data_IF_866042037489
#
_entry.id   IF_866042037489
#
_cell.length_a   1.000
_cell.length_b   1.000
_cell.length_c   1.000
_cell.angle_alpha   90.00
_cell.angle_beta   90.00
_cell.angle_gamma   90.00
#
_symmetry.space_group_name_H-M   'P 1'
#
loop_
_entity.id
_entity.type
_entity.pdbx_description
1 polymer ?
#
# COMPACT_ATOMS: atom_id res chain seq x y z
N UNK A 1 22.84 -68.74 -59.04
CA UNK A 1 21.81 -68.82 -60.00
C UNK A 1 20.81 -68.04 -59.49
N UNK A 2 21.14 -66.60 -59.24
CA UNK A 2 19.87 -65.41 -59.32
C UNK A 2 18.59 -65.35 -58.94
N UNK A 3 18.13 -64.63 -57.80
CA UNK A 3 16.96 -64.04 -58.26
C UNK A 3 16.49 -63.13 -56.84
N UNK A 4 17.14 -61.86 -56.94
CA UNK A 4 16.31 -60.27 -57.36
C UNK A 4 15.37 -59.97 -56.44
N UNK A 5 15.12 -58.75 -56.09
CA UNK A 5 13.93 -58.14 -55.62
C UNK A 5 13.46 -57.77 -54.23
N UNK A 6 13.40 -56.48 -53.50
CA UNK A 6 13.26 -55.45 -53.63
C UNK A 6 13.82 -53.95 -52.89
N UNK A 7 14.35 -53.20 -53.12
CA UNK A 7 15.49 -51.70 -52.91
C UNK A 7 13.41 -51.12 -52.25
N UNK A 8 13.23 -51.09 -51.15
CA UNK A 8 12.07 -49.94 -50.61
C UNK A 8 12.54 -48.32 -50.61
N UNK A 9 12.65 -47.65 -51.54
CA UNK A 9 12.69 -46.26 -51.17
C UNK A 9 11.70 -45.24 -50.43
N UNK A 10 12.20 -45.37 -49.23
CA UNK A 10 11.25 -44.35 -48.30
C UNK A 10 11.08 -42.83 -48.63
N UNK A 11 10.08 -42.13 -49.11
CA UNK A 11 10.43 -40.73 -49.11
C UNK A 11 9.46 -39.84 -48.00
N UNK A 12 10.78 -39.63 -47.32
CA UNK A 12 9.70 -38.54 -46.43
C UNK A 12 9.03 -37.00 -46.79
N UNK A 13 7.66 -37.10 -47.19
CA UNK A 13 7.73 -36.00 -47.30
C UNK A 13 7.77 -34.96 -46.00
N UNK A 14 8.19 -33.55 -46.23
CA UNK A 14 8.31 -32.67 -45.22
C UNK A 14 7.26 -31.70 -45.27
N UNK A 15 6.58 -31.71 -44.62
CA UNK A 15 5.39 -30.39 -44.49
C UNK A 15 5.61 -29.21 -43.81
N UNK A 16 6.19 -28.70 -44.14
CA UNK A 16 6.83 -27.48 -43.69
C UNK A 16 5.20 -26.97 -43.29
N UNK A 17 5.03 -26.37 -42.04
CA UNK A 17 4.23 -25.58 -41.37
C UNK A 17 4.38 -24.40 -41.27
N UNK A 18 3.59 -23.77 -42.45
CA UNK A 18 3.86 -21.96 -42.01
C UNK A 18 2.81 -21.54 -40.85
N UNK A 19 3.71 -20.89 -39.91
CA UNK A 19 3.67 -20.10 -38.92
C UNK A 19 2.90 -18.99 -39.24
N UNK A 20 1.65 -18.71 -38.92
CA UNK A 20 1.05 -17.27 -39.24
C UNK A 20 1.58 -17.16 -37.88
N UNK A 21 2.44 -15.62 -37.48
CA UNK A 21 2.22 -15.11 -36.18
C UNK A 21 0.95 -13.89 -36.16
N UNK A 22 0.17 -14.30 -35.45
CA UNK A 22 -0.80 -13.25 -35.26
C UNK A 22 -0.21 -12.28 -34.54
N UNK A 23 -0.93 -11.04 -35.17
CA UNK A 23 -0.25 -10.04 -34.48
C UNK A 23 -0.33 -9.61 -33.22
N UNK A 24 0.90 -8.95 -32.38
CA UNK A 24 1.10 -8.12 -31.17
C UNK A 24 0.14 -7.02 -30.93
N UNK A 25 -1.16 -7.69 -30.79
CA UNK A 25 -1.95 -6.16 -30.55
C UNK A 25 -1.48 -5.54 -29.02
N UNK A 26 -1.10 -4.25 -29.60
CA UNK A 26 -0.26 -3.40 -28.36
C UNK A 26 -1.50 -2.97 -27.76
N UNK A 27 -2.33 -3.50 -26.56
CA UNK A 27 -2.94 -3.16 -25.84
C UNK A 27 -2.51 -1.83 -25.06
N UNK A 28 -3.05 -0.41 -25.59
CA UNK A 28 -2.99 0.89 -25.33
C UNK A 28 -3.47 1.01 -23.21
N UNK A 29 -2.33 1.09 -22.79
CA UNK A 29 -2.72 1.23 -21.65
C UNK A 29 -3.58 2.05 -21.11
N UNK A 30 -4.74 1.90 -20.56
CA UNK A 30 -5.51 3.35 -20.36
C UNK A 30 -5.16 4.27 -19.11
N UNK A 31 -5.43 5.15 -20.19
CA UNK A 31 -4.93 7.07 -19.49
C UNK A 31 -5.34 6.47 -17.92
N UNK A 32 -4.24 7.17 -16.83
CA UNK A 32 -5.36 7.28 -15.76
C UNK A 32 -5.77 8.53 -15.53
N UNK A 33 -7.35 8.73 -14.79
CA UNK A 33 -8.28 9.57 -14.71
C UNK A 33 -7.54 10.86 -13.93
N UNK A 34 -7.75 11.74 -14.99
CA UNK A 34 -6.98 13.36 -14.71
C UNK A 34 -7.59 13.31 -13.08
N UNK A 35 -6.70 13.69 -12.19
CA UNK A 35 -7.12 14.79 -10.72
C UNK A 35 -6.92 16.27 -11.13
N UNK A 36 -7.83 16.77 -9.95
CA UNK A 36 -7.60 18.05 -9.91
C UNK A 36 -6.35 18.46 -9.37
N UNK A 37 -5.76 19.63 -10.46
CA UNK A 37 -4.26 20.07 -9.91
C UNK A 37 -3.80 20.46 -8.92
N UNK A 38 -4.96 21.00 -8.74
CA UNK A 38 -5.23 21.86 -7.57
C UNK A 38 -5.38 21.73 -6.29
N UNK A 39 -5.78 20.39 -6.01
CA UNK A 39 -5.43 19.08 -4.70
C UNK A 39 -4.24 18.49 -4.90
N UNK A 40 -3.34 18.01 -5.81
CA UNK A 40 -2.04 17.49 -6.09
C UNK A 40 -1.32 17.26 -4.79
N UNK A 41 -0.72 16.53 -4.49
CA UNK A 41 -0.21 16.14 -2.61
C UNK A 41 0.96 16.82 -3.15
N UNK A 42 1.83 16.70 -2.28
CA UNK A 42 3.24 17.07 -2.24
C UNK A 42 4.02 17.03 -1.08
N UNK A 43 5.40 16.58 -1.17
CA UNK A 43 6.50 16.62 -0.12
C UNK A 43 6.30 15.00 0.37
N UNK A 44 6.30 14.55 1.59
CA UNK A 44 6.13 13.18 2.01
C UNK A 44 4.60 12.53 1.42
N UNK A 45 4.13 13.42 1.22
CA UNK A 45 2.50 12.67 1.47
C UNK A 45 2.59 12.30 -0.18
N UNK A 46 2.72 13.48 -1.04
CA UNK A 46 3.03 13.56 -2.71
C UNK A 46 4.15 12.20 -3.33
N UNK A 47 4.58 11.86 -2.64
CA UNK A 47 6.01 11.06 -3.15
C UNK A 47 5.78 9.52 -2.46
N UNK A 48 4.37 9.38 -1.20
CA UNK A 48 3.41 8.13 -1.06
C UNK A 48 2.79 7.97 -1.68
N UNK A 49 2.49 9.05 -1.87
CA UNK A 49 0.63 9.12 -2.87
C UNK A 49 1.53 8.12 -4.60
N UNK A 50 2.62 9.19 -5.24
CA UNK A 50 3.32 8.53 -6.53
C UNK A 50 3.95 7.34 -6.33
N UNK A 51 4.74 6.90 -5.02
CA UNK A 51 5.15 5.64 -5.11
C UNK A 51 3.88 4.35 -5.19
N UNK A 52 2.97 4.67 -4.59
CA UNK A 52 1.66 3.94 -4.33
C UNK A 52 0.97 3.50 -5.58
N UNK A 53 1.37 4.23 -7.04
CA UNK A 53 0.83 4.75 -8.61
C UNK A 53 -0.32 6.02 -8.75
N UNK A 54 -0.59 6.69 -7.56
CA UNK A 54 -0.73 8.30 -8.08
C UNK A 54 -2.53 7.60 -7.74
N UNK A 55 -3.06 8.55 -9.46
CA UNK A 55 -4.74 8.44 -9.36
C UNK A 55 -4.84 7.08 -10.01
N UNK A 56 -3.94 5.70 -10.20
CA UNK A 56 -4.15 4.67 -10.62
C UNK A 56 -4.01 3.60 -9.25
N UNK A 57 -3.54 3.80 -8.25
CA UNK A 57 -4.04 3.70 -6.62
C UNK A 57 -4.69 3.41 -6.50
N UNK A 58 -5.30 2.31 -5.05
CA UNK A 58 -6.35 2.23 -4.71
C UNK A 58 -7.29 3.71 -3.81
N UNK A 59 -6.11 4.72 -3.41
CA UNK A 59 -6.36 5.49 -3.15
C UNK A 59 -6.91 6.75 -4.23
N UNK A 60 -6.79 6.65 -5.25
CA UNK A 60 -7.30 7.36 -6.31
C UNK A 60 -7.32 8.82 -6.13
N UNK A 61 -7.99 9.50 -6.80
CA UNK A 61 -7.38 11.28 -6.64
C UNK A 61 -7.62 11.67 -5.19
N UNK A 62 -7.17 13.28 -4.89
CA UNK A 62 -7.35 13.85 -3.64
C UNK A 62 -8.79 14.22 -3.50
N UNK A 63 -9.20 14.50 -2.28
CA UNK A 63 -10.18 14.92 -2.42
C UNK A 63 -10.65 16.28 -1.83
N UNK A 64 -9.31 16.90 -1.22
CA UNK A 64 -9.04 17.80 -0.40
C UNK A 64 -7.48 18.38 -0.25
N UNK A 65 -7.19 19.54 0.04
CA UNK A 65 -5.85 20.09 -0.02
C UNK A 65 -5.17 19.38 0.90
N UNK A 66 -4.12 19.29 1.01
CA UNK A 66 -3.10 19.06 2.54
C UNK A 66 -3.36 19.81 3.70
N UNK A 67 -3.92 19.59 5.10
CA UNK A 67 -4.35 20.16 6.16
C UNK A 67 -3.41 19.54 7.49
N UNK A 68 -2.90 20.91 7.96
CA UNK A 68 -2.44 20.54 9.57
C UNK A 68 -3.25 19.67 10.09
N UNK A 69 -2.46 18.90 11.47
CA UNK A 69 -3.07 18.19 12.73
C UNK A 69 -2.74 18.82 13.82
N UNK A 70 -3.69 19.20 14.69
CA UNK A 70 -2.87 19.68 15.64
C UNK A 70 -2.79 18.23 17.13
N UNK A 71 -2.07 18.58 18.35
CA UNK A 71 -2.72 17.50 19.37
C UNK A 71 -3.80 18.52 20.09
N UNK A 72 -4.39 17.79 21.15
CA UNK A 72 -5.60 18.19 21.77
C UNK A 72 -4.83 19.48 22.64
N UNK A 73 -3.40 19.54 23.05
CA UNK A 73 -3.30 20.69 23.60
C UNK A 73 -3.27 21.83 22.87
N UNK A 74 -3.54 21.79 21.45
CA UNK A 74 -2.73 23.04 20.07
C UNK A 74 -1.39 22.99 19.96
N UNK A 75 -0.58 21.95 20.08
CA UNK A 75 0.55 21.83 19.37
C UNK A 75 0.25 21.28 17.69
N UNK A 76 1.05 21.41 16.81
CA UNK A 76 1.60 21.57 15.60
C UNK A 76 1.73 19.93 15.70
N UNK A 77 1.17 19.06 14.91
CA UNK A 77 1.30 17.43 14.82
C UNK A 77 2.04 17.00 13.91
N UNK A 78 1.57 17.09 12.58
CA UNK A 78 1.81 16.62 11.22
C UNK A 78 0.86 17.47 10.47
N UNK A 79 0.84 16.46 9.29
CA UNK A 79 -0.05 16.94 7.75
C UNK A 79 -0.90 15.67 7.44
N UNK A 80 -1.82 15.86 6.89
CA UNK A 80 -2.23 15.04 6.27
C UNK A 80 -3.63 15.58 4.69
N UNK A 81 -3.75 14.63 3.88
CA UNK A 81 -4.60 14.75 2.64
C UNK A 81 -5.44 13.39 2.38
N UNK A 82 -6.70 13.40 2.06
CA UNK A 82 -7.53 12.67 1.95
C UNK A 82 -7.95 12.63 0.13
N UNK A 83 -8.08 11.50 0.15
CA UNK A 83 -8.09 11.14 -1.54
C UNK A 83 -9.40 10.25 -1.34
N UNK A 84 -10.01 9.71 -2.52
CA UNK A 84 -10.82 9.20 -2.48
C UNK A 84 -11.49 7.39 -2.37
N UNK A 85 -10.28 6.71 -2.30
CA UNK A 85 -10.19 5.76 -1.49
C UNK A 85 -9.20 5.79 0.24
N UNK A 86 -8.99 6.82 0.43
CA UNK A 86 -8.39 6.50 2.02
C UNK A 86 -7.69 8.27 2.12
N UNK A 87 -6.64 7.66 2.99
CA UNK A 87 -6.34 8.92 3.69
C UNK A 87 -4.29 8.77 3.58
N UNK A 88 -3.63 9.97 4.07
CA UNK A 88 -2.21 9.56 3.84
C UNK A 88 -1.97 11.03 5.07
N UNK A 89 -1.34 10.29 6.19
CA UNK A 89 -1.05 11.43 7.19
C UNK A 89 0.69 11.26 7.28
N UNK A 90 1.12 12.62 7.31
CA UNK A 90 2.38 12.52 7.81
C UNK A 90 2.43 12.90 9.91
N UNK A 91 3.34 12.13 10.50
CA UNK A 91 3.23 11.71 11.49
C UNK A 91 5.21 11.44 12.27
N UNK A 92 5.47 13.12 11.94
CA UNK A 92 6.69 12.86 12.55
C UNK A 92 7.51 12.63 13.83
N UNK A 93 6.97 12.66 14.84
CA UNK A 93 7.65 12.10 16.04
C UNK A 93 7.90 10.53 16.19
N UNK A 94 7.22 9.32 15.15
CA UNK A 94 7.52 8.10 15.35
C UNK A 94 8.74 7.83 14.23
N UNK A 95 9.28 9.26 13.63
CA UNK A 95 10.33 8.96 12.17
C UNK A 95 10.22 10.52 11.62
N UNK A 96 10.73 11.19 11.62
CA UNK A 96 10.63 12.70 10.96
C UNK A 96 10.61 12.27 9.38
N UNK A 97 10.14 11.53 9.10
CA UNK A 97 9.82 10.72 6.95
C UNK A 97 8.20 10.14 7.63
N UNK A 98 7.94 10.04 8.49
CA UNK A 98 6.92 8.43 8.70
C UNK A 98 5.80 9.12 7.82
N UNK A 99 5.50 8.10 6.95
CA UNK A 99 3.84 8.50 6.45
C UNK A 99 2.85 7.31 6.89
N UNK A 100 1.85 7.90 6.89
CA UNK A 100 1.07 6.44 7.07
C UNK A 100 -0.67 6.55 5.88
N UNK A 101 -0.75 5.65 5.36
CA UNK A 101 -1.44 5.23 4.64
C UNK A 101 -2.60 4.16 5.02
N UNK A 102 -4.05 4.52 4.97
CA UNK A 102 -4.96 3.91 5.12
C UNK A 102 -6.43 4.13 4.25
N UNK A 103 -6.10 2.83 3.53
CA UNK A 103 -7.42 2.52 2.57
C UNK A 103 -8.40 1.11 2.57
N UNK A 104 -8.86 1.22 1.51
CA UNK A 104 -9.94 -0.19 1.47
C UNK A 104 -9.40 -0.51 0.33
N UNK A 105 -9.68 -2.15 -0.15
CA UNK A 105 -9.49 -2.78 -1.12
C UNK A 105 -9.89 -4.14 -1.29
N UNK A 106 -10.47 -4.71 -1.75
CA UNK A 106 -11.02 -6.13 -2.31
C UNK A 106 -11.59 -6.84 -0.73
N UNK A 107 -12.72 -5.92 -0.23
CA UNK A 107 -12.86 -6.16 1.37
C UNK A 107 -12.05 -5.95 2.38
N UNK A 108 -11.48 -5.44 2.08
CA UNK A 108 -9.94 -5.03 3.53
C UNK A 108 -9.81 -3.59 3.87
N UNK A 109 -9.77 -3.34 4.75
CA UNK A 109 -9.35 -2.00 5.18
C UNK A 109 -8.09 -2.30 5.46
N UNK A 110 -6.63 -1.57 4.77
CA UNK A 110 -5.53 -1.48 5.11
C UNK A 110 -4.93 -0.40 5.38
N UNK A 111 -3.39 -0.59 6.15
CA UNK A 111 -2.69 0.66 6.57
C UNK A 111 -1.29 0.28 6.11
N UNK A 112 -0.60 0.88 5.72
CA UNK A 112 1.11 0.94 5.94
C UNK A 112 1.63 2.15 6.26
N UNK A 113 3.07 1.73 6.77
CA UNK A 113 3.13 2.88 7.58
C UNK A 113 5.06 2.59 7.33
N UNK A 114 5.80 3.87 7.56
CA UNK A 114 7.18 3.81 7.56
C UNK A 114 7.35 5.10 6.43
N UNK A 115 8.61 5.33 6.14
CA UNK A 115 9.50 4.96 7.30
C UNK A 115 9.67 5.40 8.38
N UNK A 116 10.54 4.77 9.92
CA UNK A 116 10.55 5.19 10.87
C UNK A 116 12.36 5.94 11.54
N UNK A 117 12.60 6.16 10.71
CA UNK A 117 14.16 6.85 10.70
C UNK A 117 14.08 7.64 11.52
N UNK A 118 15.55 7.36 12.63
CA UNK A 118 16.18 7.10 12.72
C UNK A 118 15.96 5.90 13.62
N UNK A 119 14.51 5.70 14.15
CA UNK A 119 14.04 4.59 14.97
C UNK A 119 13.72 3.31 14.10
N UNK A 120 14.73 2.07 15.16
CA UNK A 120 14.31 0.70 14.57
C UNK A 120 13.36 0.18 15.84
N UNK A 121 12.39 -0.23 15.12
CA UNK A 121 11.35 -0.93 16.49
C UNK A 121 11.41 -2.55 16.55
N UNK A 122 11.64 -2.98 18.01
CA UNK A 122 11.11 -4.90 17.42
C UNK A 122 9.98 -5.06 16.85
N UNK A 123 9.14 -4.60 17.69
CA UNK A 123 7.55 -4.65 16.89
C UNK A 123 6.76 -3.33 16.95
N UNK A 124 5.51 -3.29 16.14
CA UNK A 124 4.79 -2.49 16.29
C UNK A 124 3.55 -2.83 17.14
N UNK A 125 2.85 -2.15 17.08
CA UNK A 125 1.33 -2.49 17.67
C UNK A 125 0.06 -1.47 16.78
N UNK A 126 -0.37 -2.41 16.12
CA UNK A 126 -1.37 -1.29 15.50
C UNK A 126 -3.13 -1.51 16.66
N UNK A 127 -3.25 -0.28 15.73
CA UNK A 127 -4.53 -0.43 17.02
C UNK A 127 -5.41 0.18 15.40
N UNK A 128 -6.79 -0.21 15.26
CA UNK A 128 -8.04 0.35 14.97
C UNK A 128 -9.21 0.57 15.64
N UNK A 129 -9.80 1.63 15.35
CA UNK A 129 -11.32 1.55 15.75
C UNK A 129 -12.21 1.55 14.42
N UNK A 130 -13.37 1.23 14.76
CA UNK A 130 -14.37 1.12 13.79
C UNK A 130 -15.58 0.78 14.62
N UNK A 131 -16.84 1.17 14.37
CA UNK A 131 -18.33 1.03 15.09
C UNK A 131 -17.94 1.43 16.31
N UNK A 132 -17.08 2.24 16.83
CA UNK A 132 -17.29 2.57 18.39
C UNK A 132 -16.25 1.69 18.79
N UNK A 133 -16.00 0.65 18.49
CA UNK A 133 -14.65 -0.11 19.15
C UNK A 133 -13.63 -0.03 18.47
N UNK A 134 -12.79 -0.53 19.44
CA UNK A 134 -11.18 -0.38 19.71
C UNK A 134 -10.65 -1.92 19.89
N UNK A 135 -9.50 -2.05 18.54
CA UNK A 135 -8.95 -3.24 18.79
C UNK A 135 -7.76 -2.78 18.76
N UNK A 136 -6.61 -3.98 19.00
CA UNK A 136 -5.66 -3.82 18.94
C UNK A 136 -4.50 -5.23 18.63
N UNK A 137 -3.29 -5.14 18.22
CA UNK A 137 -2.65 -6.09 17.93
C UNK A 137 -1.08 -6.12 17.57
N UNK A 138 -0.38 -6.49 17.87
CA UNK A 138 1.28 -6.54 17.85
C UNK A 138 1.79 -7.24 16.86
N UNK A 139 2.81 -6.50 15.84
CA UNK A 139 3.26 -7.29 14.51
C UNK A 139 4.66 -7.02 14.67
N UNK A 140 5.24 -8.06 13.49
CA UNK A 140 6.76 -7.52 13.13
C UNK A 140 7.14 -6.27 13.12
N UNK A 141 8.37 -6.11 13.90
CA UNK A 141 9.07 -4.54 13.73
C UNK A 141 9.55 -4.52 12.48
N UNK A 142 10.71 -3.46 12.87
CA UNK A 142 11.62 -3.01 11.83
C UNK A 142 11.21 -1.24 11.72
N UNK A 143 11.35 -0.97 10.02
CA UNK A 143 11.69 0.81 9.68
C UNK A 143 10.62 0.83 9.16
N UNK A 144 9.26 0.11 8.97
CA UNK A 144 8.10 0.07 8.54
C UNK A 144 7.20 -0.85 8.64
N UNK A 145 5.86 -0.81 7.73
CA UNK A 145 4.98 -2.11 8.05
C UNK A 145 4.29 -2.01 7.15
N UNK A 146 3.16 -3.38 7.64
CA UNK A 146 1.70 -2.73 6.68
C UNK A 146 1.03 -3.90 7.87
N UNK A 147 -0.32 -3.59 8.00
CA UNK A 147 -1.47 -4.27 8.55
C UNK A 147 -2.93 -4.63 7.30
N UNK A 148 -3.90 -5.42 7.59
CA UNK A 148 -5.34 -5.31 7.33
C UNK A 148 -5.92 -6.13 7.84
N UNK A 149 -7.21 -5.31 8.32
CA UNK A 149 -8.42 -6.32 8.68
C UNK A 149 -9.47 -6.40 7.61
N UNK A 150 -10.42 -7.18 8.13
CA UNK A 150 -11.27 -7.53 6.75
C UNK A 150 -12.57 -6.00 7.25
N UNK A 151 -12.46 -5.89 6.02
CA UNK A 151 -13.77 -4.29 5.98
C UNK A 151 -15.07 -4.88 6.23
N UNK A 152 -15.60 -4.00 6.85
CA UNK A 152 -17.14 -4.13 7.54
C UNK A 152 -17.89 -3.28 6.36
N UNK A 153 -18.90 -3.49 6.12
CA UNK A 153 -19.41 -2.72 4.88
C UNK A 153 -20.04 -1.53 5.41
N UNK A 154 -20.21 -0.89 6.81
CA UNK A 154 -20.73 -0.16 7.28
C UNK A 154 -20.23 1.43 7.88
N UNK A 155 -18.70 1.22 8.09
CA UNK A 155 -18.52 1.65 8.31
C UNK A 155 -16.42 1.96 8.08
N UNK A 156 -16.13 3.38 8.19
CA UNK A 156 -14.42 3.59 7.84
C UNK A 156 -13.66 3.09 9.10
N UNK A 157 -12.35 2.89 9.13
CA UNK A 157 -11.72 2.52 9.87
C UNK A 157 -10.22 3.71 10.42
N UNK A 158 -10.39 3.98 11.76
CA UNK A 158 -9.42 4.60 11.76
C UNK A 158 -8.24 3.70 12.78
N UNK A 159 -6.78 4.21 12.38
CA UNK A 159 -5.50 3.50 12.59
C UNK A 159 -4.67 4.12 13.39
N UNK A 160 -3.78 3.90 14.13
CA UNK A 160 -3.12 4.28 14.84
C UNK A 160 -2.10 3.19 15.26
N UNK A 161 -0.60 3.61 14.67
CA UNK A 161 0.64 2.89 14.78
C UNK A 161 1.50 3.35 16.18
N UNK A 162 2.13 2.62 16.82
CA UNK A 162 2.73 2.84 17.72
C UNK A 162 4.22 1.67 17.69
N UNK A 163 5.80 2.08 17.78
CA UNK A 163 6.65 1.49 17.84
C UNK A 163 7.30 0.94 19.38
N UNK A 164 7.68 -0.19 19.30
CA UNK A 164 7.68 -0.58 20.50
C UNK A 164 9.08 -1.23 20.56
N UNK A 165 9.93 -1.37 21.65
CA UNK A 165 10.82 -2.10 21.71
C UNK A 165 10.99 -3.46 22.80
N UNK A 166 11.72 -4.21 22.55
CA UNK A 166 10.94 -4.90 23.70
C UNK A 166 12.03 -4.80 25.38
N UNK A 167 11.14 -5.17 26.00
CA UNK A 167 11.59 -4.82 26.82
C UNK A 167 12.12 -6.18 28.13
N UNK A 168 13.25 -6.37 29.01
CA UNK A 168 12.98 -7.36 30.18
C UNK A 168 11.87 -7.11 30.91
N UNK A 169 12.38 -7.29 32.35
CA UNK A 169 11.46 -7.29 33.12
C UNK A 169 11.18 -5.47 33.48
N UNK A 170 9.77 -5.85 33.01
CA UNK A 170 8.97 -4.01 32.44
C UNK A 170 7.93 -4.00 31.55
N UNK A 171 8.46 -5.03 31.01
CA UNK A 171 7.53 -5.13 29.28
C UNK A 171 8.12 -4.11 28.28
N UNK A 172 7.36 -4.08 27.11
CA UNK A 172 7.98 -3.22 26.23
C UNK A 172 7.74 -1.57 26.42
N UNK A 173 8.96 -1.44 25.75
CA UNK A 173 9.05 0.26 25.96
C UNK A 173 8.79 1.18 24.54
N UNK A 174 7.63 1.95 24.42
CA UNK A 174 7.27 2.51 23.30
C UNK A 174 7.54 4.23 23.56
N UNK A 175 8.15 4.29 23.45
CA UNK A 175 9.02 6.28 23.48
C UNK A 175 8.47 7.21 22.70
N UNK A 176 8.30 7.09 21.01
CA UNK A 176 7.35 8.02 20.34
C UNK A 176 6.15 8.28 20.49
N UNK A 177 5.34 7.15 21.43
CA UNK A 177 4.00 7.66 21.43
C UNK A 177 3.27 6.84 20.01
N UNK A 178 1.78 6.89 20.56
CA UNK A 178 1.10 6.45 18.86
C UNK A 178 1.44 8.31 18.19
N UNK A 179 1.19 7.23 16.63
CA UNK A 179 1.00 8.17 15.23
C UNK A 179 -0.33 8.96 15.13
N UNK A 180 0.01 9.96 14.27
CA UNK A 180 -1.73 10.65 14.27
C UNK A 180 -2.75 9.90 14.06
N UNK A 181 -3.72 9.84 13.96
CA UNK A 181 -4.63 8.68 13.66
C UNK A 181 -4.62 8.90 12.01
N UNK A 182 -5.14 7.59 11.21
CA UNK A 182 -5.34 7.91 9.72
C UNK A 182 -6.30 6.92 9.36
N UNK A 183 -7.24 7.28 8.45
CA UNK A 183 -8.53 6.90 8.10
C UNK A 183 -8.66 6.15 6.74
N UNK A 184 -9.52 5.12 6.94
CA UNK A 184 -9.93 4.63 5.22
C UNK A 184 -10.74 5.06 4.25
N UNK A 185 -11.68 5.83 4.92
CA UNK A 185 -12.57 6.49 4.03
C UNK A 185 -13.67 7.14 4.62
N UNK A 186 -14.12 8.14 5.01
CA UNK A 186 -15.55 8.37 5.05
C UNK A 186 -16.79 8.85 3.91
#
# INVERSE_FOLDING_TARGET
>A
MSLVRRILVMLLATAAAAITVAGLGTTAASAAPACNPKLAPYGLIGARWNQLGGPRSYLACPTSGERDVYFTNGEWAGRRQRFQGGEITWSPRQGKRMVITAWEANGYAHVSWGPTDPYHYDKFIVRWTAYGNTWQRDVTGGTSGQFRVVSETNGGYQFLIEGCDNGGIGGSKCRQGWTLPTATRR
#
